data_IF_855317943827
#
_entry.id   IF_855317943827
#
_cell.length_a   1.000
_cell.length_b   1.000
_cell.length_c   1.000
_cell.angle_alpha   90.00
_cell.angle_beta   90.00
_cell.angle_gamma   90.00
#
_symmetry.space_group_name_H-M   'P 1'
#
loop_
_entity.id
_entity.type
_entity.pdbx_description
1 polymer ?
#
# COMPACT_ATOMS: atom_id res chain seq x y z
N UNK A 1 20.00 44.69 -18.55
CA UNK A 1 18.54 44.43 -18.66
C UNK A 1 18.49 43.70 -17.86
N UNK A 2 18.32 43.69 -16.87
CA UNK A 2 18.06 42.00 -15.76
C UNK A 2 17.26 41.36 -16.16
N UNK A 3 16.70 40.45 -16.47
CA UNK A 3 15.20 39.82 -16.34
C UNK A 3 15.49 38.64 -15.37
N UNK A 4 14.06 38.99 -14.63
CA UNK A 4 13.68 38.72 -13.19
C UNK A 4 13.86 37.13 -13.36
N UNK A 5 14.79 36.55 -12.60
CA UNK A 5 14.42 35.43 -11.39
C UNK A 5 13.28 35.77 -10.79
N UNK A 6 12.19 35.06 -11.01
CA UNK A 6 11.42 34.63 -10.03
C UNK A 6 10.85 33.13 -10.19
N UNK A 7 12.11 32.40 -9.23
CA UNK A 7 11.39 31.22 -8.79
C UNK A 7 10.96 31.47 -7.44
N UNK A 8 9.74 31.70 -7.48
CA UNK A 8 8.33 31.56 -6.10
C UNK A 8 9.16 30.38 -5.18
N UNK A 9 9.49 31.02 -4.14
CA UNK A 9 9.63 29.89 -2.88
C UNK A 9 8.77 29.58 -2.71
N UNK A 10 8.31 28.38 -3.55
CA UNK A 10 6.85 27.71 -2.59
C UNK A 10 6.91 27.83 -1.11
N UNK A 11 6.79 27.78 -0.01
CA UNK A 11 6.27 27.89 1.56
C UNK A 11 5.85 26.25 1.72
N UNK A 12 7.08 25.18 1.92
CA UNK A 12 6.62 23.98 1.66
C UNK A 12 6.03 23.55 3.24
N UNK A 13 5.45 24.23 3.68
CA UNK A 13 4.94 24.20 5.17
C UNK A 13 3.67 24.68 5.18
N UNK A 14 2.16 23.53 4.84
CA UNK A 14 0.96 24.49 5.15
C UNK A 14 0.42 23.82 6.29
N UNK A 15 0.04 24.74 6.84
CA UNK A 15 -0.58 24.75 8.34
C UNK A 15 -1.82 23.93 8.17
N UNK A 16 -2.23 22.54 8.75
CA UNK A 16 -3.01 22.09 8.80
C UNK A 16 -3.56 22.14 10.47
N UNK A 17 -4.74 21.75 10.22
CA UNK A 17 -5.52 21.66 11.71
C UNK A 17 -5.73 20.26 12.13
N UNK A 18 -4.14 19.42 13.35
CA UNK A 18 -3.79 18.08 13.80
C UNK A 18 -5.48 17.81 14.15
N UNK A 19 -5.69 16.87 14.01
CA UNK A 19 -6.81 15.70 14.63
C UNK A 19 -6.90 16.24 16.14
N UNK A 20 -7.86 16.68 17.20
CA UNK A 20 -8.16 16.97 18.13
C UNK A 20 -8.01 16.06 19.36
N UNK A 21 -7.71 15.82 20.36
CA UNK A 21 -7.46 14.95 21.55
C UNK A 21 -6.63 13.34 20.68
N UNK A 22 -5.74 13.83 19.76
CA UNK A 22 -5.34 12.67 19.21
C UNK A 22 -3.71 12.14 19.49
N UNK A 23 -3.28 11.07 19.70
CA UNK A 23 -2.15 10.79 20.28
C UNK A 23 -1.96 9.22 19.01
N UNK A 24 -0.49 8.86 19.35
CA UNK A 24 -0.04 7.94 18.20
C UNK A 24 -0.95 6.38 19.23
N UNK A 25 -0.69 6.93 20.73
CA UNK A 25 -1.42 5.64 21.64
C UNK A 25 -3.03 5.97 21.92
N UNK A 26 -3.39 6.86 21.12
CA UNK A 26 -5.28 7.07 21.82
C UNK A 26 -5.88 5.70 20.94
N UNK A 27 -5.47 5.06 20.40
CA UNK A 27 -6.25 3.63 20.05
C UNK A 27 -6.64 2.71 20.94
N UNK A 28 -5.55 3.00 21.88
CA UNK A 28 -5.92 2.03 23.16
C UNK A 28 -7.18 2.38 23.94
N UNK A 29 -7.96 2.93 23.74
CA UNK A 29 -9.08 3.42 24.57
C UNK A 29 -10.17 2.99 23.56
N UNK A 30 -9.76 2.26 22.80
CA UNK A 30 -10.78 1.60 21.89
C UNK A 30 -10.75 0.41 21.53
N UNK A 31 -11.82 -0.71 20.91
CA UNK A 31 -11.64 -2.15 20.40
C UNK A 31 -11.03 -2.29 19.84
N UNK A 32 -9.78 -2.99 19.65
CA UNK A 32 -8.70 -3.16 19.23
C UNK A 32 -9.36 -4.79 18.62
N UNK A 33 -9.60 -5.01 17.30
CA UNK A 33 -9.79 -6.85 16.50
C UNK A 33 -8.24 -7.09 16.10
N UNK A 34 -8.19 -8.24 15.59
CA UNK A 34 -7.10 -8.90 14.85
C UNK A 34 -5.79 -8.50 16.03
N UNK A 35 -5.24 -7.80 16.92
CA UNK A 35 -4.53 -7.99 17.81
C UNK A 35 -3.80 -8.88 18.10
N UNK A 36 -2.17 -9.19 18.38
CA UNK A 36 -1.10 -10.29 18.87
C UNK A 36 -1.78 -10.45 20.61
N UNK A 37 -2.08 -11.05 20.95
CA UNK A 37 -1.62 -11.47 22.53
C UNK A 37 0.14 -11.51 22.95
N UNK A 38 0.70 -10.90 23.22
CA UNK A 38 1.95 -11.27 23.48
C UNK A 38 2.07 -11.67 25.09
N UNK A 39 2.99 -12.90 25.06
CA UNK A 39 2.99 -13.57 26.48
C UNK A 39 3.66 -12.55 27.64
N UNK A 40 4.52 -11.77 27.29
CA UNK A 40 5.56 -10.87 27.85
C UNK A 40 5.22 -9.59 27.33
N UNK A 41 5.00 -8.45 28.17
CA UNK A 41 4.21 -7.27 28.13
C UNK A 41 5.55 -6.50 28.23
N UNK A 42 6.35 -6.78 29.06
CA UNK A 42 7.67 -6.13 29.11
C UNK A 42 8.81 -6.33 27.94
N UNK A 43 8.58 -7.45 27.25
CA UNK A 43 9.40 -7.56 26.14
C UNK A 43 9.11 -7.02 25.09
N UNK A 44 7.60 -6.86 25.28
CA UNK A 44 6.70 -6.58 23.98
C UNK A 44 7.46 -4.76 24.08
N UNK A 45 7.10 -4.16 25.65
CA UNK A 45 7.63 -2.55 25.39
C UNK A 45 8.69 -2.57 25.27
N UNK A 46 10.10 -2.85 25.38
CA UNK A 46 11.46 -2.85 25.34
C UNK A 46 11.63 -2.95 23.55
N UNK A 47 11.19 -4.01 23.16
CA UNK A 47 10.93 -4.06 21.66
C UNK A 47 10.04 -3.00 21.22
N UNK A 48 9.15 -2.25 21.42
CA UNK A 48 8.63 -1.06 20.61
C UNK A 48 9.23 -0.19 20.81
N UNK A 49 9.99 0.58 22.29
CA UNK A 49 11.03 1.56 22.36
C UNK A 49 12.09 1.39 21.77
N UNK A 50 12.78 0.44 21.56
CA UNK A 50 13.84 -0.22 20.27
C UNK A 50 13.30 0.60 19.11
N UNK A 51 12.08 0.02 18.52
CA UNK A 51 11.78 0.02 17.57
C UNK A 51 11.67 1.62 17.06
N UNK A 52 10.74 2.55 17.65
CA UNK A 52 10.37 3.68 18.59
C UNK A 52 11.76 4.76 18.02
N UNK A 53 13.24 3.93 18.48
CA UNK A 53 14.42 4.86 18.21
C UNK A 53 14.81 4.59 16.94
N UNK A 54 14.71 3.69 15.96
CA UNK A 54 15.51 3.55 14.52
C UNK A 54 14.77 4.00 13.63
N UNK A 55 15.80 4.52 12.66
CA UNK A 55 15.57 4.87 11.71
C UNK A 55 14.33 5.02 11.29
N UNK A 56 13.29 6.13 10.05
CA UNK A 56 11.74 5.88 9.51
C UNK A 56 12.37 5.20 7.87
N UNK A 57 11.29 4.48 7.84
CA UNK A 57 11.43 3.66 6.49
C UNK A 57 11.09 4.40 5.58
N UNK A 58 10.49 5.79 5.53
CA UNK A 58 9.91 6.71 4.39
C UNK A 58 9.90 8.07 5.22
N UNK A 59 9.98 9.13 4.63
CA UNK A 59 9.93 10.48 4.90
C UNK A 59 8.72 11.18 4.72
N UNK A 60 8.35 12.44 5.46
CA UNK A 60 7.00 12.87 5.04
C UNK A 60 6.98 13.51 4.08
N UNK A 61 7.82 14.55 3.51
CA UNK A 61 7.84 14.60 1.81
C UNK A 61 7.19 13.75 1.12
N UNK A 62 7.51 12.46 0.49
CA UNK A 62 7.53 11.43 -0.25
C UNK A 62 6.32 11.11 -0.01
N UNK A 63 5.37 11.03 1.79
CA UNK A 63 3.98 10.93 1.85
C UNK A 63 3.12 12.10 1.20
N UNK A 64 3.51 13.27 1.65
CA UNK A 64 2.82 14.45 0.88
C UNK A 64 2.79 14.51 -0.82
N UNK A 65 4.25 14.03 -1.18
CA UNK A 65 4.17 13.75 -2.77
C UNK A 65 3.08 12.81 -3.48
N UNK A 66 3.10 11.35 -2.72
CA UNK A 66 1.93 10.44 -3.25
C UNK A 66 0.62 10.79 -2.72
N UNK A 67 0.18 11.80 -1.76
CA UNK A 67 -0.97 12.62 -1.33
C UNK A 67 -1.46 13.80 -2.60
N UNK A 68 -0.81 14.17 -3.02
CA UNK A 68 -0.58 14.87 -4.53
C UNK A 68 -0.94 14.33 -5.35
N UNK A 69 -0.69 13.56 -5.48
CA UNK A 69 -0.76 12.30 -6.57
C UNK A 69 -2.00 11.79 -6.37
N UNK A 70 -2.39 11.35 -5.56
CA UNK A 70 -3.64 11.01 -5.22
C UNK A 70 -4.63 11.66 -5.75
N UNK A 71 -4.73 13.29 -5.47
CA UNK A 71 -5.74 13.89 -5.47
C UNK A 71 -5.30 14.48 -7.52
N UNK A 72 -4.39 14.50 -7.54
CA UNK A 72 -4.44 14.04 -9.23
C UNK A 72 -5.22 13.26 -9.49
N UNK A 73 -5.29 11.83 -9.12
CA UNK A 73 -5.71 10.86 -9.87
C UNK A 73 -7.36 10.89 -9.26
N UNK A 74 -7.70 11.38 -8.12
CA UNK A 74 -9.11 11.49 -8.18
C UNK A 74 -10.00 12.90 -8.98
N UNK A 75 -8.93 13.71 -9.29
CA UNK A 75 -9.37 14.39 -10.62
C UNK A 75 -9.20 13.47 -12.19
N UNK A 76 -8.87 12.36 -12.27
CA UNK A 76 -8.48 12.10 -13.22
C UNK A 76 -7.47 12.13 -14.39
N UNK A 77 -6.58 12.79 -13.44
CA UNK A 77 -5.53 13.15 -14.02
C UNK A 77 -4.22 11.76 -14.36
N UNK A 78 -4.64 10.93 -13.24
CA UNK A 78 -3.39 10.02 -13.06
C UNK A 78 -4.29 8.34 -12.79
N UNK A 79 -3.46 8.05 -13.15
CA UNK A 79 -4.29 5.97 -12.65
C UNK A 79 -3.35 5.54 -11.35
N UNK A 80 -3.85 4.73 -10.65
CA UNK A 80 -2.95 4.41 -9.49
C UNK A 80 -2.62 2.57 -9.61
N UNK A 81 -1.74 2.63 -10.18
CA UNK A 81 -1.62 0.81 -9.78
C UNK A 81 -1.00 0.62 -8.31
N UNK A 82 -1.73 -0.46 -7.50
CA UNK A 82 -1.23 -0.94 -6.18
C UNK A 82 -1.13 -2.39 -6.42
N UNK A 83 0.01 -2.98 -5.90
CA UNK A 83 0.74 -4.22 -6.72
C UNK A 83 1.88 -5.01 -5.41
N UNK A 84 1.74 -6.59 -5.27
CA UNK A 84 2.71 -6.89 -4.50
C UNK A 84 2.14 -8.35 -4.08
N UNK A 85 3.00 -8.34 -2.92
CA UNK A 85 2.39 -9.90 -2.16
C UNK A 85 1.57 -9.92 -1.04
N UNK A 86 0.73 -11.03 -1.19
CA UNK A 86 -0.66 -10.80 0.01
C UNK A 86 -0.28 -10.67 1.21
N UNK A 87 0.81 -11.38 1.55
CA UNK A 87 1.93 -11.29 3.12
C UNK A 87 2.99 -11.78 2.47
N UNK A 88 4.09 -10.57 2.80
CA UNK A 88 5.56 -10.99 2.65
C UNK A 88 6.47 -11.89 3.71
N UNK A 89 7.43 -12.56 3.07
CA UNK A 89 7.95 -13.39 4.30
C UNK A 89 9.43 -12.92 4.18
N UNK A 90 9.68 -13.08 5.80
CA UNK A 90 11.32 -13.25 5.75
C UNK A 90 12.67 -13.61 5.07
N UNK A 91 11.77 -15.19 4.91
CA UNK A 91 12.46 -15.77 3.97
C UNK A 91 12.43 -15.33 2.35
N UNK A 92 11.53 -14.67 2.06
CA UNK A 92 11.59 -14.14 0.52
C UNK A 92 11.97 -12.86 0.30
N UNK A 93 12.83 -12.36 1.10
CA UNK A 93 13.16 -11.31 1.13
C UNK A 93 14.54 -11.20 0.43
N UNK A 94 14.80 -11.41 -0.65
CA UNK A 94 16.08 -11.96 -1.39
C UNK A 94 16.62 -11.02 -3.07
N UNK A 95 17.45 -10.75 -3.38
CA UNK A 95 16.95 -9.41 -4.59
C UNK A 95 16.73 -10.31 -5.65
N UNK A 96 16.20 -11.87 -6.09
CA UNK A 96 15.80 -12.33 -7.07
C UNK A 96 14.38 -12.01 -7.29
N UNK A 97 13.86 -12.11 -5.84
CA UNK A 97 12.61 -12.32 -5.65
C UNK A 97 11.65 -10.38 -5.70
N UNK A 98 12.80 -9.65 -5.23
CA UNK A 98 12.42 -8.13 -4.60
C UNK A 98 12.28 -7.28 -6.50
N UNK A 99 13.57 -7.97 -7.17
CA UNK A 99 13.29 -7.39 -8.36
C UNK A 99 12.42 -8.26 -8.97
N UNK A 100 12.03 -9.27 -9.36
CA UNK A 100 11.41 -9.90 -10.25
C UNK A 100 9.59 -9.57 -10.10
N UNK A 101 9.67 -8.55 -8.84
CA UNK A 101 8.14 -8.31 -8.23
C UNK A 101 8.35 -6.88 -9.26
N UNK A 102 9.01 -5.91 -8.94
CA UNK A 102 9.53 -4.54 -8.98
C UNK A 102 9.03 -5.05 -11.10
N UNK A 103 9.73 -5.91 -11.30
CA UNK A 103 9.91 -5.38 -12.60
C UNK A 103 8.20 -6.20 -13.21
N UNK A 104 7.35 -7.24 -12.77
CA UNK A 104 6.19 -7.20 -12.66
C UNK A 104 5.37 -6.00 -12.49
N UNK A 105 5.27 -5.57 -11.11
CA UNK A 105 5.04 -4.06 -11.15
C UNK A 105 4.60 -2.78 -12.59
N UNK A 106 6.12 -2.82 -12.84
CA UNK A 106 6.81 -1.25 -13.54
C UNK A 106 6.53 -2.16 -15.09
N UNK A 107 5.99 -3.47 -15.50
CA UNK A 107 5.56 -3.83 -16.72
C UNK A 107 3.89 -3.55 -16.90
N UNK A 108 3.30 -3.71 -15.63
CA UNK A 108 2.21 -3.29 -15.83
C UNK A 108 1.79 -1.93 -16.14
N UNK A 109 2.92 -1.37 -15.03
CA UNK A 109 2.36 0.49 -15.37
C UNK A 109 2.93 1.03 -16.73
N UNK A 110 3.57 0.25 -17.48
CA UNK A 110 4.34 0.39 -18.73
C UNK A 110 2.66 0.76 -19.72
N UNK A 111 2.38 -0.77 -19.83
CA UNK A 111 0.76 -1.09 -20.16
C UNK A 111 -0.11 -0.55 -20.03
N UNK A 112 -0.39 0.57 -18.67
CA UNK A 112 -1.16 1.00 -18.62
C UNK A 112 -1.21 2.69 -18.54
N UNK A 113 0.29 3.17 -18.76
CA UNK A 113 0.94 4.62 -19.51
C UNK A 113 0.19 4.72 -21.04
N UNK A 114 1.09 3.14 -21.81
CA UNK A 114 0.28 3.40 -23.54
C UNK A 114 -1.17 3.70 -23.27
N UNK A 115 -1.64 1.93 -22.86
CA UNK A 115 -3.67 2.34 -22.67
C UNK A 115 -3.99 2.93 -22.32
N UNK A 116 -3.94 3.92 -21.85
CA UNK A 116 -4.62 5.27 -20.86
C UNK A 116 -4.50 6.13 -21.22
N UNK A 117 -3.02 6.58 -21.98
CA UNK A 117 -2.49 8.15 -22.12
C UNK A 117 -2.34 8.61 -20.67
N UNK A 118 -1.98 8.40 -19.87
CA UNK A 118 -2.59 8.69 -18.84
C UNK A 118 -1.07 8.33 -17.76
N UNK A 119 -0.58 9.74 -16.63
CA UNK A 119 0.55 9.26 -15.44
C UNK A 119 0.37 8.57 -14.65
N UNK A 120 0.75 7.07 -14.47
CA UNK A 120 0.45 6.08 -13.61
C UNK A 120 1.29 6.29 -12.12
N UNK A 121 0.25 6.65 -11.08
CA UNK A 121 1.59 6.29 -10.14
C UNK A 121 1.61 4.92 -9.33
N UNK A 122 2.55 4.42 -9.02
CA UNK A 122 3.21 2.73 -8.49
C UNK A 122 2.73 2.61 -7.05
N UNK A 123 2.33 1.81 -6.08
CA UNK A 123 2.60 1.70 -4.90
C UNK A 123 3.01 0.06 -4.93
N UNK A 124 3.93 -0.11 -4.41
CA UNK A 124 4.38 -1.68 -4.09
C UNK A 124 3.39 -2.27 -3.00
N UNK A 125 3.00 -3.04 -3.09
CA UNK A 125 2.58 -3.98 -1.24
C UNK A 125 3.95 -4.49 -0.88
N UNK A 126 4.59 -3.81 -0.42
CA UNK A 126 6.52 -3.90 -0.23
C UNK A 126 6.69 -3.52 1.10
N UNK A 127 7.96 -3.83 1.85
CA UNK A 127 8.87 -3.41 2.88
C UNK A 127 7.97 -3.58 4.03
N UNK A 128 6.60 -4.32 4.49
CA UNK A 128 6.02 -4.09 5.59
C UNK A 128 5.01 -4.63 5.56
N UNK A 129 4.50 -5.80 4.42
CA UNK A 129 3.02 -6.54 4.56
C UNK A 129 3.37 -7.49 5.57
N UNK A 130 4.04 -7.76 6.43
CA UNK A 130 4.22 -8.67 7.00
C UNK A 130 3.53 -9.21 8.42
N UNK A 131 1.83 -8.55 7.97
CA UNK A 131 1.01 -8.75 9.10
C UNK A 131 -0.31 -9.28 8.14
N UNK A 132 -1.09 -10.06 9.07
CA UNK A 132 -2.33 -10.65 8.20
C UNK A 132 -3.33 -10.95 9.22
N UNK A 133 -4.49 -10.71 8.73
CA UNK A 133 -5.82 -10.97 9.63
C UNK A 133 -6.08 -12.09 9.56
N UNK A 134 -6.67 -12.66 10.42
CA UNK A 134 -7.41 -14.22 10.36
C UNK A 134 -8.76 -14.51 10.69
N UNK A 135 -9.42 -14.95 10.23
CA UNK A 135 -11.08 -15.43 10.51
C UNK A 135 -11.11 -17.02 11.66
N UNK A 136 -9.98 -16.73 12.34
CA UNK A 136 -10.15 -17.83 13.61
C UNK A 136 -8.61 -17.20 14.39
N UNK A 137 -9.11 -17.61 16.05
CA UNK A 137 -7.71 -17.07 16.42
C UNK A 137 -6.76 -18.38 16.75
N UNK A 138 -7.51 -19.56 16.09
CA UNK A 138 -6.74 -21.12 16.35
C UNK A 138 -6.47 -21.54 14.91
N UNK A 139 -5.77 -22.75 14.40
CA UNK A 139 -6.09 -23.26 13.49
C UNK A 139 -5.04 -25.32 13.87
N UNK A 140 -5.88 -25.83 13.44
CA UNK A 140 -6.72 -27.48 13.56
C UNK A 140 -5.57 -28.16 12.77
N UNK A 141 -4.85 -28.88 12.95
CA UNK A 141 -4.33 -30.01 11.71
C UNK A 141 -3.80 -31.12 12.42
N UNK A 142 -4.41 -31.44 11.84
CA UNK A 142 -4.44 -33.50 12.13
C UNK A 142 -4.65 -33.53 14.02
N UNK A 143 -5.68 -33.34 14.05
CA UNK A 143 -6.05 -33.02 15.13
C UNK A 143 -4.81 -32.43 16.81
N UNK A 144 -3.93 -31.68 16.39
CA UNK A 144 -3.08 -30.73 16.87
C UNK A 144 -3.83 -29.41 17.12
N UNK A 145 -4.37 -28.37 17.92
CA UNK A 145 -4.46 -26.98 17.81
C UNK A 145 -3.64 -26.26 18.20
N UNK A 146 -3.16 -24.77 17.50
CA UNK A 146 -2.28 -23.77 17.70
C UNK A 146 -2.77 -22.83 17.30
N UNK A 147 -2.59 -21.57 17.94
CA UNK A 147 -2.68 -20.02 17.48
C UNK A 147 -2.66 -20.04 15.70
N UNK A 148 -3.41 -19.69 15.44
CA UNK A 148 -3.58 -18.89 13.80
C UNK A 148 -2.16 -18.47 13.84
N UNK A 149 -1.18 -18.40 12.59
CA UNK A 149 -0.20 -18.11 11.55
C UNK A 149 -0.85 -16.38 11.76
N UNK A 150 0.18 -15.40 12.35
CA UNK A 150 -0.47 -13.85 12.05
C UNK A 150 0.38 -12.93 10.97
N UNK A 151 1.75 -13.81 9.91
CA UNK A 151 2.43 -12.97 9.27
C UNK A 151 3.30 -12.36 10.39
N UNK A 152 4.61 -12.75 9.54
CA UNK A 152 5.77 -13.27 10.20
C UNK A 152 6.36 -11.78 11.48
N UNK A 153 5.46 -10.99 11.04
CA UNK A 153 5.81 -9.86 11.97
C UNK A 153 5.36 -10.22 13.64
N UNK A 154 4.55 -11.56 13.64
CA UNK A 154 4.00 -11.47 15.24
C UNK A 154 4.38 -13.02 15.50
N UNK A 155 4.48 -14.43 14.52
CA UNK A 155 4.83 -15.47 14.78
C UNK A 155 5.51 -15.93 13.32
N UNK A 156 5.89 -17.42 13.32
CA UNK A 156 5.92 -17.99 12.19
C UNK A 156 5.10 -19.22 11.89
N UNK A 157 4.98 -19.64 10.29
CA UNK A 157 4.60 -19.90 9.43
C UNK A 157 4.27 -21.38 10.27
N UNK A 158 5.57 -22.08 10.28
CA UNK A 158 5.52 -23.64 10.89
C UNK A 158 4.78 -23.96 12.08
N UNK A 159 4.04 -24.91 11.90
CA UNK A 159 3.04 -25.71 12.44
C UNK A 159 3.36 -26.43 13.72
N UNK A 160 4.50 -25.54 15.20
CA UNK A 160 4.55 -26.14 16.20
C UNK A 160 4.53 -25.16 17.51
N UNK A 161 4.18 -25.55 18.71
CA UNK A 161 3.29 -24.68 19.64
C UNK A 161 4.94 -23.74 19.55
N UNK A 162 5.46 -23.79 19.94
CA UNK A 162 7.01 -22.52 19.94
C UNK A 162 7.20 -21.61 18.83
N UNK A 163 6.36 -21.72 17.81
CA UNK A 163 6.42 -21.36 16.13
C UNK A 163 5.48 -20.20 16.46
N UNK A 164 4.04 -21.12 16.92
CA UNK A 164 3.00 -19.92 16.81
C UNK A 164 2.83 -19.37 18.18
N UNK A 165 3.92 -18.51 19.24
CA UNK A 165 3.92 -18.00 19.99
C UNK A 165 4.12 -16.67 19.55
N UNK A 166 3.65 -15.38 19.42
CA UNK A 166 4.01 -14.21 19.49
C UNK A 166 5.09 -13.52 19.75
N UNK A 167 5.92 -13.12 18.68
CA UNK A 167 7.48 -12.73 19.53
C UNK A 167 7.96 -11.52 19.33
N UNK A 168 7.44 -10.66 20.09
CA UNK A 168 7.66 -8.82 20.17
C UNK A 168 9.11 -8.76 19.21
N UNK A 169 10.59 -9.78 19.40
CA UNK A 169 11.66 -9.30 18.62
C UNK A 169 11.16 -9.45 17.10
N UNK A 170 10.51 -10.21 16.56
CA UNK A 170 9.69 -10.12 15.18
C UNK A 170 9.03 -8.72 14.56
N UNK A 171 9.03 -7.80 15.23
CA UNK A 171 8.71 -6.39 15.49
C UNK A 171 10.02 -5.55 14.65
N UNK A 172 10.92 -6.03 15.23
CA UNK A 172 12.42 -5.20 15.57
C UNK A 172 13.15 -6.30 13.65
N UNK A 173 12.65 -7.41 13.91
CA UNK A 173 13.26 -8.63 12.25
C UNK A 173 12.48 -7.72 11.04
N UNK A 174 11.26 -7.42 11.43
CA UNK A 174 10.10 -7.12 10.41
C UNK A 174 10.74 -5.62 9.95
N UNK A 175 11.22 -4.31 10.49
CA UNK A 175 11.51 -3.39 10.56
C UNK A 175 13.23 -3.79 9.43
N UNK A 176 13.53 -4.44 9.91
CA UNK A 176 15.01 -4.33 9.08
C UNK A 176 14.95 -5.17 7.77
N UNK A 177 14.29 -6.04 7.63
CA UNK A 177 13.53 -6.73 6.61
C UNK A 177 13.01 -5.28 5.35
N UNK A 178 12.10 -4.45 5.76
CA UNK A 178 11.77 -3.66 5.42
C UNK A 178 12.77 -2.36 4.92
N UNK A 179 13.71 -2.47 5.82
CA UNK A 179 14.16 -1.34 5.30
C UNK A 179 15.45 -1.92 4.15
N UNK A 180 15.38 -3.12 4.20
CA UNK A 180 16.50 -3.65 3.31
C UNK A 180 15.82 -3.80 2.10
N UNK A 181 14.29 -3.71 2.28
CA UNK A 181 14.07 -4.24 1.19
C UNK A 181 13.35 -2.74 0.47
N UNK A 182 13.21 -1.79 0.78
CA UNK A 182 13.08 -0.30 0.55
C UNK A 182 14.37 0.18 0.15
N UNK A 183 15.47 0.18 0.95
CA UNK A 183 16.62 0.26 0.28
C UNK A 183 17.25 -0.17 -1.25
N UNK A 184 17.12 -1.66 -1.62
CA UNK A 184 17.10 -2.17 -2.51
C UNK A 184 15.92 -1.35 -3.77
N UNK A 185 14.77 -1.40 -3.42
CA UNK A 185 13.90 -0.73 -4.12
C UNK A 185 14.77 0.56 -4.65
N UNK A 186 14.57 1.25 -3.93
CA UNK A 186 15.18 3.11 -4.08
C UNK A 186 16.17 2.61 -5.28
N UNK A 187 17.11 1.88 -4.58
CA UNK A 187 18.57 1.60 -5.76
C UNK A 187 17.74 1.08 -7.25
N UNK A 188 17.17 0.41 -7.28
CA UNK A 188 16.68 -0.15 -8.45
C UNK A 188 16.05 0.69 -9.22
N UNK A 189 14.99 1.78 -8.27
CA UNK A 189 14.35 2.96 -9.00
C UNK A 189 14.97 3.93 -9.89
N UNK A 190 16.24 4.35 -8.34
CA UNK A 190 17.05 5.62 -9.10
C UNK A 190 18.44 4.96 -9.74
N UNK A 191 18.56 3.64 -9.96
CA UNK A 191 19.81 3.22 -10.50
C UNK A 191 19.66 2.82 -12.39
N UNK A 192 18.35 2.89 -12.79
CA UNK A 192 17.78 2.76 -14.47
C UNK A 192 17.41 1.57 -14.43
N UNK A 193 17.18 0.78 -13.31
CA UNK A 193 16.16 -0.05 -13.25
C UNK A 193 15.32 -0.31 -14.48
N UNK A 194 14.57 1.11 -14.22
CA UNK A 194 13.43 1.56 -14.51
C UNK A 194 13.08 2.17 -16.07
N UNK A 195 14.38 1.94 -16.18
CA UNK A 195 14.61 2.55 -17.59
C UNK A 195 14.29 1.99 -19.28
N UNK A 196 12.87 2.81 -19.38
CA UNK A 196 12.18 1.93 -20.54
C UNK A 196 13.04 3.12 -21.95
N UNK A 197 14.18 3.06 -21.56
CA UNK A 197 15.37 2.43 -22.93
C UNK A 197 15.94 1.43 -22.89
N UNK A 198 15.68 1.07 -21.99
CA UNK A 198 16.41 -0.65 -21.85
C UNK A 198 14.95 -1.52 -21.59
N UNK A 199 14.48 -1.82 -22.23
CA UNK A 199 13.69 -2.98 -21.96
C UNK A 199 13.52 -4.00 -22.00
N UNK A 200 14.95 -4.55 -22.46
CA UNK A 200 15.71 -5.41 -22.04
C UNK A 200 16.41 -6.06 -20.99
N UNK A 201 16.50 -4.90 -20.24
CA UNK A 201 16.93 -5.10 -18.71
C UNK A 201 15.74 -5.92 -17.77
N UNK A 202 14.36 -6.07 -18.59
CA UNK A 202 13.52 -6.49 -17.65
C UNK A 202 13.05 -8.17 -18.08
N UNK A 203 13.74 -8.77 -18.67
CA UNK A 203 14.08 -10.22 -18.60
C UNK A 203 12.42 -10.59 -19.05
N UNK A 204 12.16 -10.49 -20.29
CA UNK A 204 10.50 -10.91 -20.65
C UNK A 204 10.87 -12.70 -21.29
N UNK A 205 11.91 -13.19 -20.63
CA UNK A 205 11.67 -15.13 -20.94
C UNK A 205 10.53 -15.46 -20.63
N UNK A 206 9.58 -14.98 -19.72
CA UNK A 206 8.70 -15.74 -19.33
C UNK A 206 7.24 -15.45 -20.12
N UNK A 207 7.26 -14.05 -20.90
CA UNK A 207 6.65 -13.09 -21.97
C UNK A 207 6.70 -14.25 -23.13
N UNK A 208 7.76 -14.55 -23.62
CA UNK A 208 8.03 -15.48 -24.46
C UNK A 208 7.36 -16.73 -24.61
N UNK A 209 6.77 -17.53 -23.75
CA UNK A 209 5.98 -18.46 -23.67
C UNK A 209 4.45 -17.92 -23.19
N UNK A 210 4.29 -16.97 -23.56
CA UNK A 210 2.55 -16.22 -23.76
C UNK A 210 2.14 -16.60 -25.15
N UNK A 211 0.66 -16.49 -25.13
CA UNK A 211 0.68 -16.19 -26.54
C UNK A 211 0.30 -14.50 -26.83
N UNK A 212 0.63 -13.69 -25.89
CA UNK A 212 0.57 -12.01 -25.86
C UNK A 212 1.52 -11.75 -25.74
N UNK A 213 3.08 -12.47 -26.17
CA UNK A 213 4.08 -12.28 -25.91
C UNK A 213 4.37 -10.54 -27.09
N UNK A 214 3.71 -11.54 -28.35
CA UNK A 214 4.17 -10.67 -29.65
C UNK A 214 3.36 -9.15 -29.49
N UNK A 215 2.31 -8.93 -28.55
CA UNK A 215 1.70 -7.92 -28.39
C UNK A 215 2.54 -6.92 -27.28
N UNK A 216 3.22 -7.54 -26.21
CA UNK A 216 3.50 -6.81 -25.04
C UNK A 216 5.67 -6.48 -26.39
N UNK A 217 5.55 -7.54 -26.86
CA UNK A 217 6.86 -6.92 -27.93
C UNK A 217 6.69 -5.52 -28.40
N UNK A 218 5.60 -5.37 -29.25
CA UNK A 218 4.95 -4.01 -30.07
C UNK A 218 4.72 -3.14 -29.60
N UNK A 219 4.73 -3.32 -28.17
CA UNK A 219 4.01 -1.93 -27.22
C UNK A 219 5.17 -1.66 -26.93
N UNK A 220 6.59 -2.47 -26.38
CA UNK A 220 7.97 -1.62 -25.71
C UNK A 220 8.26 -1.25 -27.32
N UNK A 221 8.57 -2.07 -28.23
CA UNK A 221 9.07 -1.57 -29.36
C UNK A 221 8.67 -0.03 -29.88
N UNK A 222 7.52 0.33 -29.43
CA UNK A 222 6.60 1.54 -29.90
C UNK A 222 6.83 2.41 -28.75
N UNK A 223 6.91 2.27 -27.79
CA UNK A 223 7.28 3.19 -26.62
C UNK A 223 8.80 3.59 -26.41
N UNK A 224 9.77 2.55 -26.94
CA UNK A 224 11.07 2.88 -27.07
C UNK A 224 11.43 3.87 -28.21
N UNK A 225 10.67 3.67 -29.10
CA UNK A 225 10.54 4.81 -30.55
C UNK A 225 10.24 5.79 -30.32
N UNK A 226 9.27 6.19 -29.49
CA UNK A 226 8.59 7.60 -29.35
C UNK A 226 9.23 8.25 -28.45
N UNK A 227 9.86 7.35 -27.52
CA UNK A 227 10.88 8.35 -26.81
C UNK A 227 12.00 8.91 -27.54
N UNK A 228 12.99 7.88 -28.62
CA UNK A 228 13.69 8.25 -29.09
C UNK A 228 13.60 9.47 -29.95
N UNK A 229 12.25 9.50 -30.68
CA UNK A 229 11.57 11.00 -31.12
C UNK A 229 11.41 12.14 -30.60
N UNK A 230 11.15 12.09 -29.30
CA UNK A 230 11.03 13.08 -28.54
C UNK A 230 12.38 13.49 -28.43
N UNK A 231 13.30 13.20 -27.81
CA UNK A 231 14.55 13.16 -27.88
C UNK A 231 15.36 13.63 -28.55
N UNK A 232 15.37 13.33 -29.95
CA UNK A 232 15.65 13.79 -31.29
C UNK A 232 14.64 15.35 -31.41
N UNK A 233 13.64 15.62 -31.25
CA UNK A 233 13.02 16.64 -31.50
C UNK A 233 13.69 17.46 -30.64
N UNK A 234 13.84 16.96 -28.91
CA UNK A 234 14.04 18.08 -28.31
C UNK A 234 15.56 18.35 -27.83
N UNK A 235 15.98 17.58 -28.46
CA UNK A 235 17.68 17.61 -27.97
C UNK A 235 18.50 17.49 -27.07
N UNK A 236 17.48 16.87 -26.35
CA UNK A 236 17.85 16.41 -24.78
C UNK A 236 17.26 14.94 -24.44
N UNK A 237 18.08 14.54 -24.00
CA UNK A 237 17.77 13.01 -22.90
C UNK A 237 16.41 13.30 -22.16
N UNK A 238 15.09 12.96 -22.33
CA UNK A 238 14.10 12.75 -21.38
C UNK A 238 14.48 11.85 -20.57
N UNK A 239 15.41 12.40 -19.18
CA UNK A 239 15.89 12.26 -17.99
C UNK A 239 14.94 12.29 -17.22
N UNK A 240 14.09 13.41 -17.34
CA UNK A 240 13.15 13.23 -16.07
C UNK A 240 12.33 12.10 -16.19
N UNK A 241 12.60 10.81 -17.08
CA UNK A 241 11.62 9.23 -17.30
C UNK A 241 12.91 8.41 -16.14
N UNK A 242 13.68 8.77 -16.26
CA UNK A 242 14.85 7.69 -15.35
C UNK A 242 14.47 7.54 -14.01
N UNK A 243 13.90 8.44 -13.21
CA UNK A 243 13.36 8.57 -11.99
C UNK A 243 11.46 8.21 -12.20
N UNK A 244 11.76 6.91 -11.56
CA UNK A 244 10.22 6.20 -11.48
C UNK A 244 9.91 6.60 -10.06
N UNK A 245 8.82 7.51 -9.40
CA UNK A 245 8.40 6.98 -7.96
C UNK A 245 7.46 5.88 -8.04
N UNK A 246 8.64 5.44 -6.78
CA UNK A 246 7.92 4.18 -5.97
C UNK A 246 7.82 4.17 -4.77
N UNK A 247 6.48 4.12 -4.52
CA UNK A 247 5.68 4.18 -2.80
C UNK A 247 5.25 2.62 -2.36
N UNK A 248 5.02 2.56 -1.19
CA UNK A 248 4.92 1.49 -0.67
C UNK A 248 3.62 1.53 0.21
N UNK A 249 3.38 0.78 0.64
CA UNK A 249 1.81 0.45 1.61
C UNK A 249 2.25 -1.26 1.98
N UNK A 250 1.57 -1.23 2.73
CA UNK A 250 0.92 -2.42 3.86
C UNK A 250 -0.43 -1.87 4.46
N UNK A 251 -0.43 -3.05 5.17
CA UNK A 251 -1.96 -3.12 6.10
C UNK A 251 -1.46 -3.10 7.45
N UNK A 252 -1.95 -1.75 7.66
CA UNK A 252 -1.65 -1.00 8.96
C UNK A 252 -2.69 -1.79 10.30
N UNK A 253 -2.25 -3.41 10.39
CA UNK A 253 -2.51 -4.27 10.83
C UNK A 253 -2.34 -4.46 12.44
N UNK A 254 -1.11 -4.23 12.67
CA UNK A 254 -0.51 -4.11 13.98
C UNK A 254 -0.58 -2.58 14.98
N UNK A 255 -1.01 -2.71 15.38
CA UNK A 255 -1.24 -1.07 15.50
C UNK A 255 0.13 -0.64 16.45
N UNK A 256 0.55 -1.39 17.71
CA UNK A 256 1.70 -1.23 18.72
C UNK A 256 2.94 -0.84 17.31
N UNK A 257 3.01 -1.65 16.16
CA UNK A 257 4.12 -1.53 15.28
C UNK A 257 4.11 -0.18 14.82
N UNK A 258 2.99 -0.02 14.00
CA UNK A 258 2.45 1.43 13.54
C UNK A 258 2.36 2.52 14.60
N UNK A 259 2.20 2.27 15.55
CA UNK A 259 2.20 3.73 16.57
C UNK A 259 4.02 3.94 17.21
N UNK A 260 4.80 2.91 16.72
CA UNK A 260 6.35 2.71 17.14
C UNK A 260 6.99 3.76 15.88
N UNK A 261 6.33 3.41 15.15
CA UNK A 261 6.98 3.98 13.29
C UNK A 261 6.53 5.61 13.29
N UNK A 262 5.36 5.95 14.09
CA UNK A 262 4.71 7.37 14.13
C UNK A 262 5.28 8.49 14.67
N UNK A 263 5.28 9.50 14.09
CA UNK A 263 5.78 10.37 14.35
C UNK A 263 5.73 12.15 13.41
N UNK A 264 6.12 12.75 14.73
CA UNK A 264 5.80 14.08 14.29
C UNK A 264 7.70 14.25 13.39
N UNK A 265 7.35 15.52 12.53
CA UNK A 265 8.89 15.83 12.02
C UNK A 265 9.27 16.99 11.54
N UNK A 266 10.46 17.62 11.37
CA UNK A 266 10.48 18.88 12.32
C UNK A 266 9.73 19.84 10.95
N UNK A 267 9.73 20.80 10.94
CA UNK A 267 8.87 21.85 10.02
C UNK A 267 7.53 20.69 9.21
N UNK A 268 7.19 20.11 9.97
CA UNK A 268 5.89 19.60 9.51
C UNK A 268 4.55 19.41 9.98
N UNK A 269 3.57 19.58 10.28
CA UNK A 269 2.50 19.62 10.70
C UNK A 269 1.85 18.74 11.09
N UNK A 270 1.24 18.20 12.30
CA UNK A 270 1.05 16.93 12.79
C UNK A 270 1.85 15.55 12.51
N UNK A 271 1.04 14.41 12.41
CA UNK A 271 1.73 13.34 12.76
C UNK A 271 1.71 12.44 11.33
N UNK A 272 2.59 11.59 11.26
CA UNK A 272 2.78 10.59 10.00
C UNK A 272 3.36 9.40 10.33
N UNK A 273 2.65 8.33 9.93
CA UNK A 273 3.28 6.70 10.04
C UNK A 273 4.33 6.83 8.89
N UNK A 274 5.77 6.99 9.59
CA UNK A 274 6.56 6.74 8.72
C UNK A 274 7.22 5.15 8.54
N UNK A 275 6.39 4.40 8.40
CA UNK A 275 6.71 3.12 8.34
C UNK A 275 6.46 2.47 6.82
N UNK A 276 5.27 3.15 6.09
CA UNK A 276 5.03 3.25 4.87
C UNK A 276 4.59 4.60 4.08
N UNK A 277 4.04 4.73 3.29
CA UNK A 277 3.97 5.50 2.07
C UNK A 277 2.32 5.86 2.23
N UNK A 278 1.52 4.82 2.40
CA UNK A 278 0.06 4.37 1.81
C UNK A 278 -0.34 3.30 2.50
N UNK A 279 -0.19 3.43 4.33
CA UNK A 279 -1.34 2.53 4.96
C UNK A 279 -2.68 2.49 4.66
N UNK A 280 -3.45 0.75 4.74
CA UNK A 280 -4.71 0.72 4.46
C UNK A 280 -5.59 0.08 5.54
N UNK A 281 -6.74 0.32 5.79
CA UNK A 281 -7.42 -0.24 6.95
C UNK A 281 -8.52 -1.81 6.30
N UNK A 282 -8.11 -2.43 6.71
CA UNK A 282 -8.68 -4.08 6.60
C UNK A 282 -9.75 -4.52 6.52
N UNK A 283 -10.98 -5.02 6.08
CA UNK A 283 -12.13 -5.13 6.08
C UNK A 283 -12.74 -5.84 7.54
N UNK A 284 -12.02 -6.47 8.09
CA UNK A 284 -12.23 -6.78 9.89
C UNK A 284 -11.41 -6.17 10.89
N UNK A 285 -10.89 -4.76 10.40
CA UNK A 285 -10.54 -3.50 11.30
C UNK A 285 -11.20 -2.41 10.82
N UNK A 286 -12.52 -2.22 10.39
CA UNK A 286 -12.49 -0.98 9.37
C UNK A 286 -13.72 -1.07 10.33
N UNK A 287 -14.02 -1.15 11.78
CA UNK A 287 -14.87 -0.78 13.23
C UNK A 287 -14.99 0.69 13.03
N UNK A 288 -15.83 1.80 12.81
CA UNK A 288 -15.89 2.67 13.06
C UNK A 288 -15.73 3.59 13.93
N UNK A 289 -15.99 2.28 15.37
CA UNK A 289 -15.66 3.16 16.62
C UNK A 289 -14.31 2.63 16.93
N UNK A 290 -13.79 1.70 16.63
CA UNK A 290 -12.63 0.86 16.60
C UNK A 290 -11.22 1.35 16.57
N UNK A 291 -10.41 0.71 17.06
CA UNK A 291 -8.72 0.76 17.28
C UNK A 291 -8.32 1.38 15.99
N UNK A 292 -8.20 0.80 15.08
CA UNK A 292 -7.88 1.10 13.42
C UNK A 292 -8.42 2.59 13.12
N UNK A 293 -9.31 2.90 13.31
CA UNK A 293 -10.49 4.08 12.50
C UNK A 293 -9.60 5.08 13.45
N UNK A 294 -9.77 4.89 15.09
CA UNK A 294 -9.17 6.05 15.34
C UNK A 294 -7.64 6.44 15.02
N UNK A 295 -6.63 5.11 15.35
CA UNK A 295 -5.30 4.99 14.76
C UNK A 295 -5.45 6.06 13.57
N UNK A 296 -6.33 6.05 12.44
CA UNK A 296 -6.02 6.47 10.79
C UNK A 296 -6.62 7.96 11.14
N UNK A 297 -7.33 8.40 12.23
CA UNK A 297 -7.76 9.79 12.26
C UNK A 297 -6.71 10.95 12.26
N UNK A 298 -5.47 10.33 12.93
CA UNK A 298 -4.46 11.75 13.25
C UNK A 298 -3.67 11.43 12.71
N UNK A 299 -3.30 10.20 11.60
CA UNK A 299 -1.69 10.43 11.37
C UNK A 299 -2.12 11.39 9.50
N UNK A 300 -1.35 11.95 9.01
CA UNK A 300 -1.40 12.42 7.95
C UNK A 300 -0.90 11.86 6.80
N UNK A 301 -1.00 10.59 6.30
CA UNK A 301 -0.66 9.77 5.42
C UNK A 301 -2.18 9.65 4.56
N UNK A 302 -1.90 9.50 3.16
CA UNK A 302 -3.06 8.88 2.48
C UNK A 302 -3.09 7.59 2.59
N UNK A 303 -4.77 7.60 3.03
CA UNK A 303 -5.49 6.56 3.49
C UNK A 303 -6.48 5.46 2.68
N UNK A 304 -5.69 4.00 2.69
CA UNK A 304 -6.84 2.83 2.01
C UNK A 304 -7.58 2.59 2.96
N UNK A 305 -8.73 2.58 2.43
CA UNK A 305 -9.99 1.80 3.37
C UNK A 305 -10.89 0.51 2.25
N UNK A 306 -10.38 -0.77 2.62
CA UNK A 306 -11.25 -1.52 2.52
C UNK A 306 -12.50 -1.80 2.13
N UNK A 307 -13.19 -1.75 1.22
CA UNK A 307 -14.68 -1.43 1.13
C UNK A 307 -15.48 -3.14 0.51
N UNK A 308 -16.33 -3.62 1.28
CA UNK A 308 -17.28 -5.07 0.69
C UNK A 308 -18.36 -5.04 0.62
N UNK A 309 -18.72 -5.72 0.21
CA UNK A 309 -20.06 -6.17 -0.74
C UNK A 309 -21.13 -5.87 0.98
N UNK A 310 -20.89 -6.58 2.07
CA UNK A 310 -21.41 -5.99 3.46
C UNK A 310 -21.48 -4.79 3.99
N UNK A 311 -20.78 -3.86 3.16
CA UNK A 311 -20.75 -2.87 4.04
C UNK A 311 -22.02 -1.49 3.42
N UNK A 312 -22.46 -0.60 4.29
CA UNK A 312 -23.60 0.32 3.99
C UNK A 312 -23.30 1.41 3.91
N UNK A 313 -23.85 2.22 3.31
CA UNK A 313 -23.89 3.68 3.08
C UNK A 313 -23.51 4.48 4.16
N UNK A 314 -24.52 4.66 5.45
CA UNK A 314 -24.09 5.39 6.38
C UNK A 314 -22.71 5.14 6.87
N UNK A 315 -22.48 3.65 7.23
CA UNK A 315 -20.85 3.11 7.65
C UNK A 315 -19.80 4.01 6.33
N UNK A 316 -20.19 4.15 5.55
CA UNK A 316 -19.50 4.45 4.32
C UNK A 316 -18.88 6.23 4.78
N UNK A 317 -20.84 6.93 4.97
CA UNK A 317 -20.57 8.66 5.33
C UNK A 317 -19.77 8.52 6.58
N UNK A 318 -20.28 7.51 7.90
CA UNK A 318 -19.72 8.25 9.31
C UNK A 318 -17.97 7.82 9.22
N UNK A 319 -17.21 6.84 8.20
CA UNK A 319 -15.94 6.81 8.15
C UNK A 319 -15.25 7.70 7.60
N UNK A 320 -16.06 8.51 6.26
CA UNK A 320 -15.24 9.29 5.29
C UNK A 320 -15.59 10.78 6.26
N UNK A 321 -16.63 11.18 7.44
CA UNK A 321 -16.52 11.77 8.25
C UNK A 321 -15.35 12.39 9.35
N UNK A 322 -14.79 11.09 9.95
CA UNK A 322 -14.19 10.25 10.82
C UNK A 322 -12.93 10.78 10.17
N UNK A 323 -12.55 10.32 8.78
CA UNK A 323 -10.95 10.02 8.44
C UNK A 323 -10.89 11.34 7.29
N UNK A 324 -11.45 12.25 7.16
CA UNK A 324 -11.78 12.89 6.30
C UNK A 324 -12.15 14.51 6.30
N UNK A 325 -12.54 14.87 7.80
CA UNK A 325 -13.62 16.10 7.92
C UNK A 325 -13.32 17.21 7.51
N UNK A 326 -12.01 17.50 6.95
CA UNK A 326 -11.71 18.30 6.46
C UNK A 326 -12.06 18.48 4.73
N UNK A 327 -12.54 17.08 4.26
CA UNK A 327 -12.28 17.03 2.53
C UNK A 327 -11.70 17.39 2.33
N UNK A 328 -10.04 16.89 2.16
CA UNK A 328 -8.88 16.81 1.99
C UNK A 328 -8.60 16.18 0.45
N UNK A 329 -8.54 16.95 -0.58
CA UNK A 329 -7.73 15.87 -1.56
C UNK A 329 -6.87 14.82 -1.37
N UNK A 330 -6.62 14.07 -1.93
CA UNK A 330 -5.94 13.28 -2.08
C UNK A 330 -5.64 11.89 -0.74
N UNK A 331 -6.80 12.56 0.37
CA UNK A 331 -6.31 11.68 1.58
C UNK A 331 -7.16 10.44 1.81
N UNK A 332 -8.18 10.07 1.09
CA UNK A 332 -8.84 8.96 1.08
C UNK A 332 -8.97 8.24 -0.61
N UNK A 333 -8.69 6.64 0.15
CA UNK A 333 -8.41 5.88 -1.20
C UNK A 333 -9.44 4.88 -0.94
N UNK A 334 -10.80 4.48 -1.29
CA UNK A 334 -11.51 3.67 -1.25
C UNK A 334 -11.20 2.58 -2.38
N UNK A 335 -11.23 1.12 -1.26
CA UNK A 335 -10.41 -0.12 -1.91
C UNK A 335 -11.60 -0.86 -2.49
N UNK A 336 -12.25 -1.06 -3.12
CA UNK A 336 -13.56 -2.45 -3.53
C UNK A 336 -13.18 -3.27 -3.94
N UNK A 337 -13.76 -4.31 -3.07
CA UNK A 337 -13.56 -5.55 -3.20
C UNK A 337 -14.34 -6.49 -3.49
N UNK A 338 -15.98 -6.15 -4.17
CA UNK A 338 -17.01 -6.77 -4.41
C UNK A 338 -17.23 -7.98 -4.56
N UNK A 339 -15.85 -8.58 -5.60
CA UNK A 339 -16.78 -9.66 -6.48
C UNK A 339 -16.95 -9.29 -7.87
N UNK A 340 -17.21 -10.56 -8.81
CA UNK A 340 -17.35 -10.79 -9.93
C UNK A 340 -19.30 -10.45 -9.14
N UNK A 341 -19.97 -11.77 -8.50
CA UNK A 341 -21.04 -11.59 -7.86
C UNK A 341 -22.03 -10.37 -7.34
N UNK A 342 -21.21 -9.47 -7.33
CA UNK A 342 -21.62 -8.38 -6.52
C UNK A 342 -21.45 -7.25 -6.86
N UNK A 343 -20.48 -6.99 -7.40
CA UNK A 343 -19.65 -5.29 -8.06
C UNK A 343 -21.48 -4.78 -9.00
N UNK A 344 -21.83 -5.18 -9.58
CA UNK A 344 -22.75 -4.81 -10.05
C UNK A 344 -23.99 -4.07 -9.58
N UNK A 345 -24.34 -4.59 -8.76
CA UNK A 345 -25.54 -4.39 -7.65
C UNK A 345 -25.24 -4.01 -6.61
N UNK A 346 -24.20 -3.78 -5.79
CA UNK A 346 -23.72 -3.23 -4.61
C UNK A 346 -23.05 -1.87 -4.73
N UNK A 347 -22.02 -2.16 -6.24
CA UNK A 347 -20.69 -0.62 -5.98
C UNK A 347 -21.56 0.69 -6.47
N UNK A 348 -22.84 0.50 -7.52
CA UNK A 348 -23.59 1.98 -7.61
C UNK A 348 -23.99 2.80 -6.38
N UNK A 349 -24.85 1.98 -5.88
CA UNK A 349 -25.06 2.25 -4.24
C UNK A 349 -24.23 3.30 -3.61
N UNK A 350 -23.09 2.45 -3.02
CA UNK A 350 -21.92 2.91 -2.57
C UNK A 350 -21.03 4.62 -2.83
N UNK A 351 -21.33 4.49 -4.24
CA UNK A 351 -20.04 5.73 -5.61
C UNK A 351 -21.40 6.68 -5.01
N UNK A 352 -22.48 6.40 -5.23
CA UNK A 352 -23.67 7.66 -5.32
C UNK A 352 -24.12 7.95 -3.25
N UNK A 353 -23.66 7.21 -2.61
CA UNK A 353 -23.58 7.82 -1.15
C UNK A 353 -22.29 8.49 -1.05
N UNK A 354 -21.02 8.03 -1.65
CA UNK A 354 -20.12 9.03 -1.10
C UNK A 354 -20.45 10.49 -1.89
N UNK A 355 -20.73 10.06 -3.46
CA UNK A 355 -20.88 11.34 -3.66
C UNK A 355 -21.57 12.45 -3.40
N UNK A 356 -22.91 11.88 -2.37
CA UNK A 356 -23.61 12.72 -1.33
C UNK A 356 -23.35 13.02 -0.41
N UNK A 357 -22.27 12.88 -0.02
CA UNK A 357 -21.08 13.54 1.24
C UNK A 357 -20.19 14.78 0.67
N UNK A 358 -20.31 14.62 -0.55
CA UNK A 358 -19.24 15.91 -0.80
C UNK A 358 -17.24 15.72 -0.82
N UNK A 359 -17.33 14.05 -0.06
CA UNK A 359 -16.00 13.93 0.05
C UNK A 359 -15.20 13.39 -1.09
N UNK A 360 -14.25 14.15 -1.35
CA UNK A 360 -13.31 13.86 -2.53
C UNK A 360 -12.63 12.42 -1.82
N UNK A 361 -12.71 11.17 -2.72
CA UNK A 361 -12.18 10.14 -2.67
C UNK A 361 -11.93 9.50 -4.17
N UNK A 362 -10.65 8.75 -4.20
CA UNK A 362 -10.58 7.98 -4.92
C UNK A 362 -10.61 6.22 -4.96
N UNK A 363 -11.55 5.84 -5.93
CA UNK A 363 -12.24 4.50 -6.52
C UNK A 363 -11.04 3.81 -6.79
N UNK A 364 -10.57 2.52 -6.17
CA UNK A 364 -9.55 1.67 -6.50
C UNK A 364 -10.02 -0.14 -6.45
N UNK A 365 -9.90 -0.52 -7.59
CA UNK A 365 -10.57 -2.01 -7.83
C UNK A 365 -9.08 -2.99 -6.91
N UNK A 366 -10.08 -3.49 -6.05
CA UNK A 366 -9.16 -5.09 -5.20
C UNK A 366 -10.05 -6.18 -6.17
N UNK A 367 -9.85 -6.16 -7.62
CA UNK A 367 -10.49 -7.91 -7.93
C UNK A 367 -9.83 -9.19 -7.41
N UNK A 368 -9.37 -8.72 -6.53
CA UNK A 368 -8.65 -10.39 -6.10
C UNK A 368 -9.21 -10.67 -4.82
N UNK A 369 -9.46 -10.30 -3.80
CA UNK A 369 -10.28 -11.02 -2.24
C UNK A 369 -11.22 -11.22 -2.59
N UNK A 370 -12.49 -10.49 -3.34
CA UNK A 370 -13.33 -10.79 -3.62
C UNK A 370 -14.18 -12.20 -4.74
N UNK A 371 -12.98 -12.10 -4.93
CA UNK A 371 -12.91 -13.52 -5.96
C UNK A 371 -12.45 -14.94 -5.46
N UNK A 372 -12.32 -15.14 -4.05
CA UNK A 372 -11.83 -16.05 -3.52
C UNK A 372 -12.57 -17.45 -3.29
N UNK A 373 -12.33 -18.47 -3.82
CA UNK A 373 -12.92 -19.81 -3.31
C UNK A 373 -12.00 -20.79 -2.68
N UNK A 374 -12.62 -21.45 -2.33
CA UNK A 374 -11.85 -22.87 -1.72
C UNK A 374 -11.88 -24.33 -2.82
N UNK A 375 -10.58 -25.02 -2.70
CA UNK A 375 -11.01 -26.58 -3.48
C UNK A 375 -11.71 -27.29 -2.34
N UNK A 376 -11.80 -28.29 -2.81
CA UNK A 376 -12.03 -29.77 -1.79
C UNK A 376 -11.20 -29.84 -1.03
N UNK A 377 -10.24 -29.79 -1.08
CA UNK A 377 -8.88 -30.39 -0.17
C UNK A 377 -8.62 -29.10 0.88
N UNK A 378 -9.48 -28.10 0.57
CA UNK A 378 -8.98 -26.19 1.42
C UNK A 378 -8.20 -25.85 0.72
N UNK A 379 -7.51 -25.68 -0.31
CA UNK A 379 -6.52 -24.53 -0.81
C UNK A 379 -7.56 -23.54 -1.36
N UNK A 380 -6.88 -22.25 -0.87
CA UNK A 380 -7.69 -20.87 -1.59
C UNK A 380 -7.13 -21.00 -2.83
N UNK A 381 -8.12 -21.03 -3.64
CA UNK A 381 -7.97 -20.40 -4.72
C UNK A 381 -8.61 -18.77 -5.82
N UNK A 382 -8.31 -18.55 -6.56
CA UNK A 382 -8.96 -17.57 -7.68
C UNK A 382 -8.86 -17.60 -9.32
N UNK A 383 -10.39 -17.92 -9.89
CA UNK A 383 -10.02 -18.24 -10.87
C UNK A 383 -9.79 -16.72 -11.69
N UNK A 384 -8.94 -16.80 -12.88
CA UNK A 384 -8.76 -15.23 -13.36
C UNK A 384 -9.81 -14.86 -14.08
N UNK A 385 -10.54 -15.07 -14.98
CA UNK A 385 -11.76 -14.87 -15.38
C UNK A 385 -12.34 -14.05 -14.46
N UNK A 386 -13.34 -14.17 -13.47
CA UNK A 386 -13.36 -13.80 -12.02
C UNK A 386 -12.89 -12.56 -11.15
N UNK A 387 -11.51 -12.42 -12.01
CA UNK A 387 -10.61 -11.37 -11.58
C UNK A 387 -10.77 -10.32 -12.51
N UNK A 388 -11.21 -10.69 -14.02
CA UNK A 388 -11.18 -10.13 -14.92
C UNK A 388 -12.58 -9.37 -15.01
N UNK A 389 -13.57 -9.66 -14.46
CA UNK A 389 -15.21 -9.84 -14.96
C UNK A 389 -15.39 -8.79 -13.54
#
# INVERSE_FOLDING_TARGET
MNIAASKGSVSPVQAVDPATDWTPDSWHQFPASQQATYPDADALAVALDKLANLPPLVTSWEILSLREQIAEAQEGKRFVLQGGDCAESFDECTSPLITNRLKVLLQMSLALVHGLQMPVVRIGRFAGQYAKPRSSDTETRDGVTLPSYRGDLVNSVEFTEAARVPDPMLLLKAHHYSAMTMNFVRSLADGGFADVHHTEYWDLSWVEHSPLANEFHKLTESLGSSLRFMETITGRDVGSLKRVDFFTSHEALHLHYEQAQTRQVPRQWGWFNLGTHFPWIGMRTADLDGAHVEYFRGIRNPLGIKVGPGMDNGWLAGLLEKLNPGREAGRIVLIHRMGEAHIEDKLPGLIRAVADTGSPVLWMSDPMHGNTESTGDGIKTRRFRKIMN
#
